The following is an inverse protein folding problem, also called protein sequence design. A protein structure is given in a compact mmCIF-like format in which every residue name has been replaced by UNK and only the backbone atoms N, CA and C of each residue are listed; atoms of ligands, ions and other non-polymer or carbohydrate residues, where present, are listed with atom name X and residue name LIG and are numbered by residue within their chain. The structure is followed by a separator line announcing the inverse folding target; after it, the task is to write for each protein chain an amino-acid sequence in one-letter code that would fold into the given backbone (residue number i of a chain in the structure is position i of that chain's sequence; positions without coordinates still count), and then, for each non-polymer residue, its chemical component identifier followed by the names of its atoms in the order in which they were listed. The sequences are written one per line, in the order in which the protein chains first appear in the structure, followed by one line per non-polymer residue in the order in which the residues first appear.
data_IF_240599981931
#
_entry.id   IF_240599981931
#
_cell.length_a   1.000
_cell.length_b   1.000
_cell.length_c   1.000
_cell.angle_alpha   90.00
_cell.angle_beta   90.00
_cell.angle_gamma   90.00
#
_symmetry.space_group_name_H-M   'P 1'
#
loop_
_entity.id
_entity.type
_entity.pdbx_description
1 polymer ?
#
# COMPACT_ATOMS: atom_id res chain seq x y z
N UNK A 1 4.01 -15.76 2.29
CA UNK A 1 3.27 -14.60 0.89
C UNK A 1 4.52 -13.64 0.46
N UNK A 2 4.15 -13.15 -0.68
CA UNK A 2 5.28 -12.49 -1.43
C UNK A 2 5.08 -11.26 -0.93
N UNK A 3 4.15 -10.60 -0.97
CA UNK A 3 3.53 -9.45 -0.96
C UNK A 3 2.41 -8.96 -0.45
N UNK A 4 2.28 -7.52 0.54
CA UNK A 4 1.18 -7.16 1.03
C UNK A 4 0.07 -5.83 0.44
N UNK A 5 -0.87 -6.02 0.28
CA UNK A 5 -1.56 -5.17 -0.14
C UNK A 5 -2.92 -5.20 0.69
N UNK A 6 -2.80 -3.68 1.07
CA UNK A 6 -3.45 -3.43 1.74
C UNK A 6 -4.18 -1.86 1.90
N UNK A 7 -5.21 -1.58 2.37
CA UNK A 7 -6.31 -0.70 2.45
C UNK A 7 -6.63 -0.66 3.99
N UNK A 8 -5.91 0.40 4.59
CA UNK A 8 -6.13 0.17 6.45
C UNK A 8 -6.91 1.61 6.50
N UNK A 9 -7.99 1.91 5.67
CA UNK A 9 -8.68 2.99 6.02
C UNK A 9 -8.56 4.16 7.03
N UNK A 10 -8.56 4.27 8.05
CA UNK A 10 -8.69 5.58 8.80
C UNK A 10 -7.25 4.98 9.55
N UNK A 11 -6.72 4.17 9.97
CA UNK A 11 -5.65 3.47 10.98
C UNK A 11 -4.60 4.07 9.99
N UNK A 12 -4.59 4.57 8.09
CA UNK A 12 -3.77 5.12 7.25
C UNK A 12 -3.10 6.42 8.44
N UNK A 13 -4.04 6.47 8.80
CA UNK A 13 -2.87 8.29 9.53
C UNK A 13 -3.17 8.45 10.88
N UNK A 14 -3.57 6.70 11.43
CA UNK A 14 -3.59 6.75 13.28
C UNK A 14 -2.66 5.86 13.73
N UNK A 15 -2.53 4.80 12.86
CA UNK A 15 -2.17 3.04 13.24
C UNK A 15 -0.77 2.89 13.22
N UNK A 16 -0.57 3.58 14.02
CA UNK A 16 1.28 3.82 14.64
C UNK A 16 1.68 1.89 13.88
N UNK A 17 0.69 1.06 15.27
CA UNK A 17 1.17 -0.28 15.93
C UNK A 17 0.71 -1.34 14.39
N UNK A 18 0.07 -0.81 13.58
CA UNK A 18 0.10 -1.49 12.35
C UNK A 18 0.85 -1.03 11.21
N UNK A 19 1.54 0.50 10.92
CA UNK A 19 2.63 0.47 10.49
C UNK A 19 3.48 -0.28 10.56
N UNK A 20 4.24 0.02 12.11
CA UNK A 20 5.44 -1.20 12.44
C UNK A 20 5.37 -2.68 12.22
N UNK A 21 4.13 -2.86 12.73
CA UNK A 21 3.92 -4.40 12.08
C UNK A 21 4.21 -4.85 10.23
N UNK A 22 3.73 -3.63 9.48
CA UNK A 22 3.74 -3.70 7.94
C UNK A 22 5.37 -3.58 7.91
N UNK A 23 6.75 -2.81 8.68
CA UNK A 23 7.68 -2.31 8.76
C UNK A 23 8.67 -4.13 8.90
N UNK A 24 8.07 -4.70 10.13
CA UNK A 24 8.71 -6.02 10.62
C UNK A 24 8.23 -6.72 9.79
N UNK A 25 7.36 -6.96 9.14
CA UNK A 25 6.92 -7.97 8.31
C UNK A 25 7.69 -8.48 7.10
N UNK A 26 8.72 -7.74 6.75
CA UNK A 26 9.83 -7.77 5.63
C UNK A 26 9.16 -8.00 4.21
N UNK A 27 8.14 -7.85 4.13
CA UNK A 27 7.46 -8.25 2.51
C UNK A 27 7.05 -6.63 2.11
N UNK A 28 7.48 -6.39 0.90
CA UNK A 28 6.80 -5.59 -0.09
C UNK A 28 5.48 -4.55 0.09
N UNK A 29 5.09 -3.96 0.56
CA UNK A 29 3.73 -3.25 0.90
C UNK A 29 3.65 -2.36 -0.37
N UNK A 30 2.04 -2.62 -0.48
CA UNK A 30 1.47 -1.92 -1.34
C UNK A 30 0.43 -1.42 -0.52
N UNK A 31 0.06 -0.19 -0.73
CA UNK A 31 -1.09 1.11 0.00
C UNK A 31 -2.43 1.30 -0.97
N UNK A 32 -3.36 0.96 -0.56
CA UNK A 32 -4.71 1.18 -1.74
C UNK A 32 -5.68 1.90 -0.97
N UNK A 33 -6.21 2.77 -1.72
CA UNK A 33 -7.33 3.72 -1.29
C UNK A 33 -8.56 3.77 -2.29
N UNK A 34 -9.87 3.21 -1.59
CA UNK A 34 -10.80 3.75 -2.44
C UNK A 34 -11.36 5.05 -3.03
N UNK A 35 -11.05 5.89 -2.54
CA UNK A 35 -11.19 7.07 -2.45
C UNK A 35 -10.39 8.20 -2.56
N UNK A 36 -10.25 8.81 -3.10
CA UNK A 36 -8.95 10.31 -2.83
C UNK A 36 -8.83 11.25 -1.95
N UNK A 37 -7.59 10.76 -0.99
CA UNK A 37 -7.42 10.70 0.22
C UNK A 37 -6.91 12.61 0.50
N UNK A 38 -6.43 12.63 -0.39
CA UNK A 38 -5.94 14.13 -0.43
C UNK A 38 -6.75 14.94 -1.12
N UNK A 39 -8.22 14.94 -1.96
CA UNK A 39 -8.89 15.62 -1.75
C UNK A 39 -10.33 15.78 -0.79
N UNK A 40 -9.42 14.94 0.78
CA UNK A 40 -10.47 15.11 1.63
C UNK A 40 -10.03 16.04 3.01
N UNK A 41 -10.27 15.32 4.27
CA UNK A 41 -10.31 16.16 5.27
C UNK A 41 -8.87 16.41 5.44
N UNK A 42 -7.97 17.48 5.81
CA UNK A 42 -6.69 17.49 6.47
C UNK A 42 -5.86 16.85 6.57
N UNK A 43 -6.89 16.06 7.73
CA UNK A 43 -6.75 14.56 8.50
C UNK A 43 -6.29 13.55 8.06
N UNK A 44 -6.66 13.75 6.84
CA UNK A 44 -6.60 12.20 5.51
C UNK A 44 -5.33 12.49 4.44
N UNK A 45 -5.12 13.59 4.44
CA UNK A 45 -4.15 13.88 3.35
C UNK A 45 -2.67 12.82 4.16
N UNK A 46 -2.32 12.54 5.41
CA UNK A 46 -0.91 12.18 5.46
C UNK A 46 -1.37 11.07 5.43
N UNK A 47 -0.64 9.95 5.32
CA UNK A 47 -0.56 8.25 5.36
C UNK A 47 0.65 8.13 5.88
N UNK A 48 0.45 7.23 7.28
CA UNK A 48 1.79 6.61 8.15
C UNK A 48 2.54 5.00 7.44
N UNK A 49 1.61 4.95 6.39
CA UNK A 49 1.85 3.47 5.48
C UNK A 49 2.83 4.03 4.49
N UNK A 50 2.61 5.04 3.74
CA UNK A 50 2.91 5.54 2.28
C UNK A 50 4.67 5.41 2.33
N UNK A 51 5.47 6.01 3.46
CA UNK A 51 6.65 6.16 3.94
C UNK A 51 7.18 4.68 3.71
N UNK A 52 6.81 3.82 3.86
CA UNK A 52 6.97 2.27 3.93
C UNK A 52 6.53 1.30 2.80
N UNK A 53 5.75 1.89 1.78
CA UNK A 53 4.90 1.25 1.06
C UNK A 53 5.79 1.38 -0.45
N UNK A 54 5.95 0.55 -0.99
CA UNK A 54 6.20 0.34 -2.31
C UNK A 54 5.34 1.03 -3.57
N UNK A 55 4.35 1.63 -3.19
CA UNK A 55 3.40 2.21 -3.85
C UNK A 55 1.90 2.88 -3.41
N UNK A 56 1.42 3.74 -3.53
CA UNK A 56 0.42 4.25 -3.37
C UNK A 56 -0.52 4.48 -4.55
N UNK A 57 -2.05 3.42 -4.35
CA UNK A 57 -3.01 3.96 -5.06
C UNK A 57 -4.59 4.59 -4.10
N UNK A 58 -4.77 5.93 -4.94
CA UNK A 58 -5.82 6.35 -4.34
C UNK A 58 -7.11 7.27 -5.66
N UNK A 59 -8.12 6.94 -5.05
CA UNK A 59 -9.03 7.77 -5.75
C UNK A 59 -9.79 6.83 -7.21
N UNK A 60 -9.02 5.57 -7.19
CA UNK A 60 -9.62 4.74 -8.36
C UNK A 60 -10.56 3.54 -7.64
N UNK A 61 -11.18 3.93 -6.99
CA UNK A 61 -12.31 3.14 -6.12
C UNK A 61 -12.00 1.53 -6.38
N UNK A 62 -12.89 0.53 -6.58
CA UNK A 62 -12.27 -1.10 -6.18
C UNK A 62 -11.42 -1.30 -7.58
N UNK A 63 -11.03 -0.56 -8.59
CA UNK A 63 -9.91 -0.81 -9.73
C UNK A 63 -8.04 -0.52 -9.46
N UNK A 64 -8.76 0.42 -8.28
CA UNK A 64 -7.17 0.26 -7.27
C UNK A 64 -6.58 -0.37 -6.69
N UNK A 65 -7.45 -1.82 -6.23
CA UNK A 65 -6.79 -3.07 -6.38
C UNK A 65 -6.38 -3.88 -7.21
N UNK A 66 -6.73 -3.43 -8.29
CA UNK A 66 -6.50 -4.21 -9.79
C UNK A 66 -5.18 -4.05 -10.41
N UNK A 67 -5.12 -2.61 -10.05
CA UNK A 67 -3.88 -1.92 -10.76
C UNK A 67 -2.71 -2.48 -9.67
N UNK A 68 -2.97 -2.16 -8.85
CA UNK A 68 -1.79 -2.62 -7.45
C UNK A 68 -1.88 -3.87 -7.26
N UNK A 69 -2.16 -4.71 -7.74
CA UNK A 69 -1.79 -6.00 -8.21
C UNK A 69 -0.95 -6.56 -9.39
N UNK A 70 -1.31 -6.12 -10.01
CA UNK A 70 -0.54 -6.00 -11.54
C UNK A 70 0.31 -5.67 -11.31
N UNK A 71 0.69 -4.68 -11.18
CA UNK A 71 2.24 -3.39 -10.53
C UNK A 71 2.96 -4.83 -9.01
N UNK A 72 2.29 -5.14 -8.75
CA UNK A 72 2.69 -6.29 -7.20
C UNK A 72 3.48 -6.91 -8.04
N UNK A 73 2.84 -8.02 -8.90
CA UNK A 73 3.28 -9.35 -9.76
C UNK A 73 4.36 -8.30 -10.58
N UNK A 74 4.37 -7.60 -11.19
CA UNK A 74 5.67 -6.92 -12.01
C UNK A 74 6.85 -7.16 -11.37
N UNK A 75 6.49 -6.62 -10.38
CA UNK A 75 7.85 -5.98 -9.53
C UNK A 75 8.08 -7.06 -9.12
N UNK A 76 7.64 -8.06 -8.18
CA UNK A 76 8.23 -9.68 -7.57
C UNK A 76 8.62 -10.23 -8.62
N UNK A 77 8.30 -9.98 -10.15
CA UNK A 77 9.16 -10.97 -11.01
C UNK A 77 10.33 -10.38 -11.43
N UNK A 78 10.51 -9.21 -11.62
CA UNK A 78 11.91 -8.51 -11.86
C UNK A 78 12.74 -8.41 -10.62
N UNK A 79 12.71 -8.77 -9.38
CA UNK A 79 13.20 -8.79 -8.48
C UNK A 79 14.47 -10.03 -8.75
N UNK A 80 15.62 -10.03 -8.40
CA UNK A 80 17.03 -10.56 -8.77
C UNK A 80 16.92 -12.00 -7.90
N UNK A 81 16.46 -13.19 -8.25
CA UNK A 81 16.20 -14.23 -7.89
C UNK A 81 14.94 -14.96 -7.81
N UNK A 82 13.90 -14.75 -8.56
CA UNK A 82 12.13 -15.28 -8.72
C UNK A 82 12.61 -15.09 -9.95
N UNK A 83 13.45 -14.80 -11.04
CA UNK A 83 13.05 -14.94 -12.52
C UNK A 83 14.16 -16.27 -12.68
N UNK A 84 13.55 -17.31 -12.44
CA UNK A 84 14.23 -18.84 -12.86
C UNK A 84 13.38 -19.67 -12.91
#
# INVERSE_FOLDING_TARGET
ADAIIINAGALTHYGLSLRDALADAALPVFEVHLSNIHSREAFRHTSLIAPIARAQVSGLGWRGYLVTLEAAVALLNEEPGRAS
#
